data_IF_568400302722
#
_entry.id   IF_568400302722
#
_cell.length_a   1.000
_cell.length_b   1.000
_cell.length_c   1.000
_cell.angle_alpha   90.00
_cell.angle_beta   90.00
_cell.angle_gamma   90.00
#
_symmetry.space_group_name_H-M   'P 1'
#
loop_
_entity.id
_entity.type
_entity.pdbx_description
1 polymer ?
#
# COMPACT_ATOMS: atom_id res chain seq x y z
N UNK A 1 43.38 33.78 9.00
CA UNK A 1 44.28 33.59 7.57
C UNK A 1 43.49 31.94 7.49
N UNK A 2 43.05 31.64 6.79
CA UNK A 2 42.49 31.66 5.42
C UNK A 2 41.56 31.13 4.63
N UNK A 3 40.52 31.10 4.28
CA UNK A 3 39.69 30.75 3.19
C UNK A 3 40.19 29.71 2.12
N UNK A 4 39.90 28.58 2.18
CA UNK A 4 39.93 28.32 0.57
C UNK A 4 38.31 27.23 -0.40
N UNK A 5 37.94 28.13 -0.95
CA UNK A 5 36.79 27.78 -1.64
C UNK A 5 37.47 26.38 -2.51
N UNK A 6 36.81 25.12 -2.91
CA UNK A 6 37.15 24.40 -3.98
C UNK A 6 35.31 24.62 -4.63
N UNK A 7 35.70 25.24 -6.15
CA UNK A 7 34.53 25.46 -6.83
C UNK A 7 34.62 24.02 -8.07
N UNK A 8 33.72 23.87 -8.32
CA UNK A 8 33.04 23.85 -10.14
C UNK A 8 33.49 22.25 -10.23
N UNK A 9 31.78 21.43 -10.07
CA UNK A 9 32.14 20.45 -10.82
C UNK A 9 31.23 20.83 -12.08
N UNK A 10 31.53 21.58 -13.34
CA UNK A 10 31.09 21.68 -14.86
C UNK A 10 30.64 20.25 -15.50
N UNK A 11 29.77 19.95 -15.66
CA UNK A 11 28.77 18.47 -16.62
C UNK A 11 28.66 18.85 -17.90
N UNK A 12 30.06 19.19 -18.49
CA UNK A 12 29.58 19.36 -20.33
C UNK A 12 28.40 18.44 -20.43
N UNK A 13 27.69 18.50 -21.01
CA UNK A 13 26.46 17.78 -21.94
C UNK A 13 26.90 18.22 -23.24
N UNK A 14 27.53 17.33 -23.81
CA UNK A 14 28.07 16.70 -25.44
C UNK A 14 26.47 16.59 -26.41
N UNK A 15 25.95 17.74 -27.36
CA UNK A 15 25.40 17.70 -28.03
C UNK A 15 25.18 16.85 -28.84
N UNK A 16 24.32 15.79 -29.01
CA UNK A 16 24.62 15.30 -30.40
C UNK A 16 22.72 15.05 -31.08
N UNK A 17 23.34 15.53 -32.11
CA UNK A 17 22.75 15.88 -33.19
C UNK A 17 21.27 15.16 -33.66
N UNK A 18 20.00 16.08 -33.84
CA UNK A 18 19.54 15.66 -34.89
C UNK A 18 18.35 14.94 -35.00
N UNK A 19 17.09 15.67 -33.98
CA UNK A 19 15.92 15.18 -34.49
C UNK A 19 15.09 15.94 -34.73
N UNK A 20 14.52 16.07 -35.73
CA UNK A 20 13.57 16.95 -35.96
C UNK A 20 12.35 16.55 -35.77
N UNK A 21 12.15 17.87 -34.59
CA UNK A 21 10.38 17.26 -33.95
C UNK A 21 9.63 18.44 -34.63
N UNK A 22 8.47 17.56 -35.27
CA UNK A 22 7.80 18.19 -36.22
C UNK A 22 6.80 19.03 -34.77
N UNK A 23 6.37 20.00 -34.81
CA UNK A 23 5.34 20.53 -33.99
C UNK A 23 3.89 20.49 -34.60
N UNK A 24 3.21 19.72 -33.60
CA UNK A 24 2.11 19.72 -34.16
C UNK A 24 0.82 21.04 -34.09
N UNK A 25 0.28 20.72 -35.46
CA UNK A 25 -0.68 22.00 -35.80
C UNK A 25 -1.96 22.11 -34.42
N UNK A 26 -1.79 24.16 -34.23
CA UNK A 26 -2.72 24.60 -33.37
C UNK A 26 -3.59 24.53 -34.13
N UNK A 27 -4.35 23.81 -33.93
CA UNK A 27 -5.79 23.74 -34.23
C UNK A 27 -6.54 24.87 -33.01
N UNK A 28 -7.00 25.43 -33.96
CA UNK A 28 -7.81 26.71 -33.17
C UNK A 28 -8.85 26.65 -31.95
N UNK A 29 -8.33 26.83 -30.90
CA UNK A 29 -9.52 26.66 -29.58
C UNK A 29 -10.65 27.68 -30.23
N UNK A 30 -12.00 27.37 -30.38
CA UNK A 30 -13.09 28.18 -30.54
C UNK A 30 -13.37 28.41 -29.09
N UNK A 31 -12.95 29.29 -29.09
CA UNK A 31 -13.65 30.84 -27.40
C UNK A 31 -15.20 30.17 -27.58
N UNK A 32 -15.98 28.61 -26.95
CA UNK A 32 -17.10 28.54 -26.31
C UNK A 32 -17.25 29.56 -24.50
N UNK A 33 -18.25 29.89 -24.72
CA UNK A 33 -18.63 31.20 -23.55
C UNK A 33 -18.85 29.81 -22.82
N UNK A 34 -19.19 30.22 -21.32
CA UNK A 34 -19.42 29.24 -20.39
C UNK A 34 -20.87 29.10 -19.51
N UNK A 35 -21.73 29.08 -20.74
CA UNK A 35 -23.22 28.98 -20.96
C UNK A 35 -23.58 27.38 -21.54
N UNK A 36 -23.96 26.30 -20.38
CA UNK A 36 -24.19 25.24 -20.29
C UNK A 36 -23.39 23.81 -19.94
N UNK A 37 -23.24 24.36 -19.19
CA UNK A 37 -23.49 22.68 -17.91
C UNK A 37 -24.44 22.41 -17.39
N UNK A 38 -25.01 21.55 -18.25
CA UNK A 38 -26.17 20.74 -18.15
C UNK A 38 -25.90 19.73 -17.58
N UNK A 39 -26.60 19.47 -15.80
CA UNK A 39 -26.67 18.45 -15.06
C UNK A 39 -26.35 17.38 -15.72
N UNK A 40 -25.47 16.86 -15.61
CA UNK A 40 -25.46 14.90 -16.24
C UNK A 40 -26.37 14.27 -15.19
N UNK A 41 -27.27 14.07 -15.92
CA UNK A 41 -27.97 13.34 -15.23
C UNK A 41 -27.27 11.48 -14.59
N UNK A 42 -27.02 11.27 -14.25
CA UNK A 42 -26.36 10.14 -13.36
C UNK A 42 -27.73 9.25 -13.93
N UNK A 43 -28.16 8.57 -14.98
CA UNK A 43 -28.64 7.28 -15.31
C UNK A 43 -28.75 6.43 -14.73
N UNK A 44 -29.71 6.01 -13.69
CA UNK A 44 -29.55 4.59 -13.20
C UNK A 44 -29.60 3.43 -14.40
N UNK A 45 -28.55 2.50 -14.25
CA UNK A 45 -28.13 1.81 -15.70
C UNK A 45 -29.40 0.77 -14.92
N UNK A 46 -30.43 0.75 -15.38
CA UNK A 46 -31.79 -0.34 -15.27
C UNK A 46 -30.72 -1.73 -15.85
N UNK A 47 -31.11 -2.73 -14.98
CA UNK A 47 -30.68 -4.31 -15.36
C UNK A 47 -30.85 -5.21 -16.94
N UNK A 48 -31.01 -4.36 -17.56
CA UNK A 48 -31.62 -5.10 -18.94
C UNK A 48 -30.59 -4.62 -20.01
N UNK A 49 -29.08 -4.73 -20.24
CA UNK A 49 -28.28 -4.54 -20.99
C UNK A 49 -28.03 -6.14 -21.24
N UNK A 50 -28.41 -6.33 -22.48
CA UNK A 50 -28.02 -7.75 -22.41
C UNK A 50 -26.58 -8.18 -23.17
N UNK A 51 -25.80 -7.32 -23.39
CA UNK A 51 -24.32 -7.33 -23.30
C UNK A 51 -23.50 -7.36 -22.52
N UNK A 52 -23.69 -7.09 -21.40
CA UNK A 52 -23.12 -7.09 -20.04
C UNK A 52 -22.57 -8.78 -20.11
N UNK A 53 -21.30 -8.78 -20.13
CA UNK A 53 -20.32 -10.07 -20.19
C UNK A 53 -20.57 -10.52 -18.56
N UNK A 54 -21.74 -10.84 -18.04
CA UNK A 54 -21.46 -11.53 -16.69
C UNK A 54 -20.53 -12.28 -16.37
N UNK A 55 -19.14 -11.79 -15.86
CA UNK A 55 -17.76 -11.81 -15.04
C UNK A 55 -18.24 -12.78 -14.07
N UNK A 56 -19.21 -14.41 -13.82
CA UNK A 56 -19.27 -14.79 -13.13
C UNK A 56 -18.68 -14.45 -11.90
N UNK A 57 -18.73 -13.75 -11.30
CA UNK A 57 -17.64 -13.13 -10.22
C UNK A 57 -17.20 -14.46 -9.21
N UNK A 58 -16.74 -15.29 -9.29
CA UNK A 58 -16.03 -16.52 -8.60
C UNK A 58 -16.29 -15.91 -6.97
N UNK A 59 -17.15 -16.22 -6.66
CA UNK A 59 -17.28 -16.13 -4.99
C UNK A 59 -16.17 -17.15 -4.68
N UNK A 60 -14.78 -16.99 -5.09
CA UNK A 60 -13.68 -16.63 -4.38
C UNK A 60 -14.19 -16.10 -2.71
N UNK A 61 -14.03 -17.18 -1.47
CA UNK A 61 -13.99 -16.37 -0.30
C UNK A 61 -13.24 -15.61 0.10
N UNK A 62 -13.03 -14.23 -0.66
CA UNK A 62 -12.49 -13.23 0.16
C UNK A 62 -12.74 -13.63 1.54
N UNK A 63 -10.95 -13.38 2.56
CA UNK A 63 -11.41 -13.79 4.23
C UNK A 63 -11.89 -12.62 4.22
N UNK A 64 -13.19 -12.84 4.95
CA UNK A 64 -14.34 -11.76 5.25
C UNK A 64 -13.20 -10.97 6.53
N UNK A 65 -12.33 -9.54 6.54
CA UNK A 65 -11.66 -9.41 7.21
C UNK A 65 -12.63 -9.02 9.14
N UNK A 66 -12.49 -10.32 10.17
CA UNK A 66 -12.87 -10.19 11.21
C UNK A 66 -13.12 -8.44 11.40
N UNK A 67 -14.36 -8.68 12.13
CA UNK A 67 -14.25 -7.08 13.18
C UNK A 67 -13.39 -6.46 13.67
N UNK A 68 -13.00 -6.84 14.50
CA UNK A 68 -12.04 -6.24 15.39
C UNK A 68 -10.75 -6.42 14.66
N UNK A 69 -10.31 -6.70 13.63
CA UNK A 69 -9.03 -6.51 12.70
C UNK A 69 -9.38 -5.06 11.35
N UNK A 70 -10.85 -5.13 11.20
CA UNK A 70 -11.19 -4.02 10.81
C UNK A 70 -11.31 -2.46 11.80
N UNK A 71 -11.57 -2.56 12.77
CA UNK A 71 -11.54 -1.56 14.17
C UNK A 71 -9.46 -1.66 14.55
N UNK A 72 -9.30 -2.46 14.59
CA UNK A 72 -7.66 -2.08 14.37
C UNK A 72 -7.27 -1.02 13.75
N UNK A 73 -7.25 -1.87 12.13
CA UNK A 73 -6.62 -1.17 11.29
C UNK A 73 -7.20 0.46 10.88
N UNK A 74 -8.60 0.52 11.02
CA UNK A 74 -9.10 2.01 11.37
C UNK A 74 -8.72 2.40 12.49
N UNK A 75 -8.30 2.04 13.66
CA UNK A 75 -7.30 2.89 14.80
C UNK A 75 -6.18 3.32 14.32
N UNK A 76 -5.30 2.24 14.10
CA UNK A 76 -4.09 2.61 13.09
C UNK A 76 -4.33 3.94 12.11
N UNK A 77 -4.73 3.54 11.19
CA UNK A 77 -4.74 4.43 9.81
C UNK A 77 -5.76 5.88 10.79
N UNK A 78 -6.24 6.07 11.67
CA UNK A 78 -6.59 7.72 12.68
C UNK A 78 -5.60 8.17 13.47
N UNK A 79 -4.51 7.25 13.92
CA UNK A 79 -3.68 7.63 14.92
C UNK A 79 -4.20 7.22 16.23
N UNK A 80 -5.01 6.94 16.18
CA UNK A 80 -5.97 6.72 17.40
C UNK A 80 -5.95 5.35 18.38
N UNK A 81 -5.72 6.15 19.92
CA UNK A 81 -5.56 4.65 20.95
C UNK A 81 -7.16 3.69 20.67
N UNK A 82 -6.57 2.54 20.72
CA UNK A 82 -8.13 1.28 20.77
C UNK A 82 -7.72 0.16 21.51
N UNK A 83 -8.58 0.06 22.36
CA UNK A 83 -8.72 -1.32 22.81
C UNK A 83 -9.94 -2.54 22.54
N UNK A 84 -9.51 -3.61 22.16
CA UNK A 84 -10.43 -4.54 22.10
C UNK A 84 -10.26 -6.02 22.04
N UNK A 85 -10.83 -6.79 23.28
CA UNK A 85 -10.41 -7.85 23.57
C UNK A 85 -9.18 -8.10 24.00
N UNK A 86 -8.26 -8.98 23.57
CA UNK A 86 -7.32 -9.22 23.61
C UNK A 86 -5.93 -8.33 22.95
N UNK A 87 -6.76 -7.61 21.83
CA UNK A 87 -5.80 -6.48 21.07
C UNK A 87 -5.64 -5.35 21.39
N UNK A 88 -4.89 -4.19 21.50
CA UNK A 88 -4.71 -2.84 21.62
C UNK A 88 -4.07 -2.17 20.55
N UNK A 89 -4.46 -1.11 20.43
CA UNK A 89 -3.70 -0.08 19.46
C UNK A 89 -2.80 1.40 20.11
N UNK A 90 -1.54 1.65 20.98
CA UNK A 90 -0.84 2.69 20.78
C UNK A 90 -0.46 3.78 20.21
N UNK A 91 -1.40 4.98 19.63
CA UNK A 91 -0.29 5.85 19.37
C UNK A 91 0.36 6.43 19.82
N UNK A 92 1.80 7.12 19.54
CA UNK A 92 2.60 7.82 20.14
C UNK A 92 2.86 8.80 19.57
N UNK A 93 2.49 10.22 19.84
CA UNK A 93 2.66 11.22 19.21
C UNK A 93 3.44 11.94 18.91
N UNK A 94 4.60 11.44 19.95
CA UNK A 94 6.28 12.12 19.85
C UNK A 94 6.71 11.27 18.72
N UNK A 95 6.84 10.27 18.41
CA UNK A 95 7.14 9.51 17.59
C UNK A 95 6.21 9.44 16.50
N UNK A 96 5.52 9.47 16.16
CA UNK A 96 4.52 9.31 14.96
C UNK A 96 4.24 7.66 14.88
N UNK A 97 4.28 6.66 16.21
CA UNK A 97 4.72 5.47 15.86
C UNK A 97 3.19 5.02 16.65
N UNK A 98 2.28 3.74 15.92
CA UNK A 98 1.43 3.51 16.41
C UNK A 98 1.76 1.73 16.60
N UNK A 99 1.59 1.77 18.10
CA UNK A 99 2.32 0.28 17.93
C UNK A 99 0.92 -0.80 18.58
N UNK A 100 0.95 -1.61 18.24
CA UNK A 100 -0.13 -3.17 17.93
C UNK A 100 0.40 -4.23 18.95
N UNK A 101 -0.76 -4.58 19.73
CA UNK A 101 -0.38 -5.37 21.13
C UNK A 101 -1.37 -6.55 20.55
N UNK A 102 -0.84 -8.21 20.91
CA UNK A 102 -1.43 -8.48 21.14
C UNK A 102 -1.34 -9.83 22.71
N UNK A 103 -2.67 -9.59 23.29
CA UNK A 103 -2.41 -10.23 24.55
C UNK A 103 -1.47 -9.54 25.27
N UNK A 104 -1.16 -8.35 25.44
CA UNK A 104 0.67 -7.63 26.00
C UNK A 104 1.18 -7.53 25.33
N UNK A 105 1.71 -8.26 23.70
CA UNK A 105 2.74 -8.62 23.23
C UNK A 105 3.13 -7.82 22.30
N UNK A 106 4.04 -6.75 21.87
CA UNK A 106 3.83 -6.74 20.28
C UNK A 106 4.06 -7.24 19.49
N UNK A 107 3.21 -7.03 18.70
CA UNK A 107 3.28 -8.07 17.38
C UNK A 107 3.42 -6.96 16.11
N UNK A 108 3.27 -5.59 16.27
CA UNK A 108 3.67 -4.50 14.55
C UNK A 108 3.80 -3.67 15.72
N UNK A 109 4.48 -2.67 14.84
CA UNK A 109 4.80 -0.99 15.07
C UNK A 109 4.56 -0.17 13.41
N UNK A 110 3.95 0.66 13.17
CA UNK A 110 3.44 1.32 12.16
C UNK A 110 3.94 2.55 12.13
N UNK A 111 4.29 2.67 11.17
CA UNK A 111 5.06 4.48 11.09
C UNK A 111 4.92 4.83 9.63
N UNK A 112 4.89 5.82 9.59
CA UNK A 112 5.02 6.72 8.01
C UNK A 112 5.09 6.42 7.20
N UNK A 113 6.70 5.55 6.82
CA UNK A 113 7.10 4.74 5.82
C UNK A 113 7.23 3.28 5.94
N UNK A 114 7.32 2.81 7.08
CA UNK A 114 6.97 1.19 7.43
C UNK A 114 6.14 0.71 7.98
N UNK A 115 6.46 -0.78 8.41
CA UNK A 115 5.75 -1.54 8.94
C UNK A 115 6.65 -2.33 9.64
N UNK A 116 7.52 -2.85 10.97
CA UNK A 116 8.02 -3.95 11.37
C UNK A 116 7.19 -4.67 12.50
N UNK A 117 7.22 -5.59 11.99
CA UNK A 117 6.13 -7.05 12.24
C UNK A 117 6.96 -7.92 13.03
N UNK A 118 6.22 -8.58 14.40
CA UNK A 118 6.88 -9.18 15.40
C UNK A 118 5.79 -10.49 15.66
N UNK A 119 6.51 -11.63 16.08
CA UNK A 119 5.46 -13.05 16.36
C UNK A 119 4.94 -12.67 17.78
N UNK A 120 5.43 -11.56 18.97
CA UNK A 120 4.59 -11.51 19.95
C UNK A 120 5.05 -12.87 20.93
N UNK A 121 6.14 -13.46 20.26
CA UNK A 121 6.78 -14.30 21.49
C UNK A 121 5.99 -15.67 20.99
N UNK A 122 4.90 -15.71 20.50
CA UNK A 122 4.19 -16.70 19.75
C UNK A 122 3.92 -16.99 18.94
N UNK A 123 3.75 -17.91 17.83
CA UNK A 123 3.44 -17.73 16.20
C UNK A 123 2.66 -18.51 16.37
N UNK A 124 1.08 -17.54 16.72
CA UNK A 124 -0.22 -18.22 16.94
C UNK A 124 -0.98 -17.79 15.34
N UNK A 125 -1.84 -18.60 14.98
CA UNK A 125 -3.06 -18.38 13.86
C UNK A 125 -3.59 -16.79 14.24
N UNK A 126 -3.73 -16.66 15.84
CA UNK A 126 -4.46 -15.06 15.81
C UNK A 126 -3.13 -14.05 15.33
N UNK A 127 -2.13 -14.04 16.25
CA UNK A 127 -0.91 -12.99 15.38
C UNK A 127 -1.18 -13.46 14.18
N UNK A 128 -0.55 -14.45 13.49
CA UNK A 128 -0.53 -14.17 11.66
C UNK A 128 -2.05 -13.70 10.94
N UNK A 129 -3.47 -13.74 11.57
CA UNK A 129 -4.41 -13.52 11.06
C UNK A 129 -4.49 -11.65 11.51
N UNK A 130 -4.05 -11.36 12.66
CA UNK A 130 -3.86 -9.75 12.67
C UNK A 130 -2.91 -8.85 11.96
N UNK A 131 -1.44 -10.07 11.41
CA UNK A 131 -0.84 -9.17 10.87
C UNK A 131 -0.74 -8.86 9.84
N UNK A 132 -1.55 -10.29 8.46
CA UNK A 132 -2.05 -9.99 7.53
C UNK A 132 -2.88 -9.27 7.05
N UNK A 133 -3.93 -8.87 8.55
CA UNK A 133 -5.34 -7.72 8.62
C UNK A 133 -4.33 -6.34 8.50
N UNK A 134 -2.90 -5.95 8.84
CA UNK A 134 -2.43 -5.02 8.78
C UNK A 134 -1.46 -5.06 7.29
N UNK A 135 -0.95 -6.36 7.02
CA UNK A 135 -0.55 -5.97 5.72
C UNK A 135 -1.37 -5.94 4.22
N UNK A 136 -2.54 -6.39 4.72
CA UNK A 136 -3.82 -6.21 3.70
C UNK A 136 -4.58 -4.73 3.70
N UNK A 137 -3.83 -4.13 4.69
CA UNK A 137 -4.38 -2.28 5.04
C UNK A 137 -2.81 -1.54 4.51
N UNK A 138 -1.93 -1.71 4.81
CA UNK A 138 -0.99 -0.96 4.96
C UNK A 138 0.42 -1.40 3.62
N UNK A 139 0.30 -2.68 3.41
CA UNK A 139 1.76 -3.16 2.55
C UNK A 139 0.71 -3.25 1.18
N UNK A 140 1.58 -3.42 0.06
CA UNK A 140 1.71 -4.15 -1.49
C UNK A 140 0.30 -5.41 -1.48
N UNK A 141 -0.54 -5.09 -2.06
CA UNK A 141 -1.56 -6.24 -1.99
C UNK A 141 -1.12 -7.58 -2.56
N UNK A 142 -1.18 -8.07 -1.61
CA UNK A 142 -0.55 -10.09 -1.69
C UNK A 142 1.09 -10.06 -1.06
N UNK A 143 1.33 -8.93 -0.14
CA UNK A 143 2.30 -9.15 1.15
C UNK A 143 1.68 -9.59 2.45
N UNK A 144 2.54 -10.61 2.72
CA UNK A 144 1.92 -10.96 4.03
C UNK A 144 2.77 -11.93 5.00
N UNK A 145 1.97 -12.14 5.74
CA UNK A 145 2.68 -13.23 6.49
C UNK A 145 2.14 -14.94 6.51
N UNK A 146 2.83 -15.94 6.06
CA UNK A 146 1.90 -17.50 5.94
C UNK A 146 2.89 -18.48 6.48
N UNK A 147 2.18 -19.61 6.85
CA UNK A 147 3.29 -21.04 7.21
C UNK A 147 3.28 -21.80 6.51
N UNK A 148 4.59 -22.21 6.25
CA UNK A 148 4.52 -24.11 5.88
C UNK A 148 5.65 -24.49 6.69
N UNK A 149 5.14 -25.64 6.71
CA UNK A 149 6.29 -26.75 7.35
C UNK A 149 6.30 -26.32 8.96
N UNK A 150 5.49 -25.58 9.36
CA UNK A 150 5.15 -25.62 10.73
C UNK A 150 6.42 -23.91 10.66
N UNK A 151 6.74 -23.52 9.66
CA UNK A 151 7.70 -22.53 9.79
C UNK A 151 7.07 -21.20 9.58
N UNK A 152 7.16 -19.74 9.65
CA UNK A 152 6.97 -18.53 9.72
C UNK A 152 7.69 -18.08 8.34
N UNK A 153 6.86 -17.72 7.41
CA UNK A 153 7.54 -16.57 5.92
C UNK A 153 6.85 -15.64 6.13
N UNK A 154 7.43 -14.54 5.08
CA UNK A 154 7.06 -13.35 4.77
C UNK A 154 7.11 -12.99 3.32
N UNK A 155 6.21 -12.72 2.67
CA UNK A 155 6.21 -12.68 1.09
C UNK A 155 5.93 -11.37 1.33
N UNK A 156 7.29 -10.54 0.11
CA UNK A 156 6.97 -9.32 0.02
C UNK A 156 7.16 -9.52 -1.47
N UNK A 157 6.66 -8.33 -2.00
CA UNK A 157 6.85 -7.66 -3.46
C UNK A 157 8.17 -7.46 -4.16
N UNK A 158 8.62 -7.64 -4.90
CA UNK A 158 9.76 -7.49 -5.75
C UNK A 158 9.41 -6.42 -7.26
N UNK A 159 8.80 -6.80 -7.89
CA UNK A 159 8.36 -6.29 -9.22
C UNK A 159 7.09 -6.76 -9.71
N UNK A 160 6.29 -5.76 -10.67
CA UNK A 160 5.09 -6.57 -11.82
C UNK A 160 5.89 -6.50 -12.56
N UNK A 161 5.48 -8.24 -13.53
CA UNK A 161 5.60 -7.93 -15.01
C UNK A 161 4.36 -8.17 -15.32
N UNK A 162 4.30 -7.60 -17.03
CA UNK A 162 3.40 -7.24 -17.95
C UNK A 162 2.89 -9.01 -18.31
N UNK A 163 3.80 -9.86 -18.07
CA UNK A 163 3.07 -11.55 -18.70
C UNK A 163 2.88 -12.22 -17.06
N UNK A 164 3.59 -12.01 -15.63
CA UNK A 164 3.61 -12.45 -15.42
C UNK A 164 2.47 -12.12 -13.79
N UNK A 165 2.44 -11.14 -14.17
CA UNK A 165 1.22 -9.82 -13.01
C UNK A 165 2.79 -9.93 -11.62
N UNK A 166 2.33 -9.48 -10.58
CA UNK A 166 3.06 -9.58 -9.25
C UNK A 166 3.91 -10.59 -9.17
N UNK A 167 5.24 -10.06 -9.26
CA UNK A 167 6.43 -11.17 -8.69
C UNK A 167 6.81 -10.72 -7.06
N UNK A 168 6.86 -11.76 -6.23
CA UNK A 168 6.56 -12.15 -4.73
C UNK A 168 8.27 -12.44 -4.12
N UNK A 169 8.91 -11.98 -3.53
CA UNK A 169 10.12 -13.22 -2.71
C UNK A 169 9.53 -13.69 -1.71
N UNK A 170 10.18 -14.74 -1.08
CA UNK A 170 9.57 -15.56 -0.11
C UNK A 170 11.19 -15.36 0.96
N UNK A 171 10.63 -15.11 2.05
CA UNK A 171 11.90 -14.93 2.92
C UNK A 171 11.27 -15.68 4.73
N UNK A 172 12.62 -16.44 5.06
CA UNK A 172 12.13 -16.54 6.85
C UNK A 172 11.60 -15.64 7.21
N UNK A 173 10.48 -15.65 7.95
CA UNK A 173 10.14 -14.36 8.99
C UNK A 173 10.98 -14.75 10.03
N UNK A 174 11.20 -13.03 10.40
CA UNK A 174 11.75 -12.57 11.75
C UNK A 174 11.58 -11.46 12.77
N UNK A 175 11.55 -11.51 13.96
CA UNK A 175 10.97 -10.39 14.28
C UNK A 175 11.74 -9.24 14.15
N UNK A 176 11.34 -8.14 13.55
CA UNK A 176 11.27 -6.61 13.57
C UNK A 176 11.81 -6.63 11.87
N UNK A 177 10.60 -7.91 11.04
CA UNK A 177 10.76 -7.56 9.97
C UNK A 177 10.29 -6.57 9.15
N UNK A 178 10.87 -5.76 8.11
CA UNK A 178 9.87 -4.43 8.11
C UNK A 178 9.58 -4.53 6.30
N UNK A 179 8.63 -4.11 6.54
CA UNK A 179 7.81 -4.05 5.00
C UNK A 179 7.98 -1.99 4.82
N UNK A 180 8.54 -2.07 3.95
CA UNK A 180 8.76 0.10 3.68
C UNK A 180 7.49 0.03 2.48
N UNK A 181 7.34 1.36 2.62
CA UNK A 181 6.34 1.75 1.85
C UNK A 181 6.98 2.15 0.65
N UNK A 182 6.92 1.59 -0.50
CA UNK A 182 7.41 2.11 -1.95
C UNK A 182 6.83 3.70 -2.09
N UNK A 183 7.89 4.95 -1.79
CA UNK A 183 6.42 5.82 -2.35
C UNK A 183 7.07 6.22 -4.03
#
# INVERSE_FOLDING_TARGET
MTLEMCSGLVVLARNLTGVKYKKPNRHKISHRTPEKIQSIKWHKHTAQDPKSVYIKRVKGTQPTMRKIEAQMNAAVQNNANWSSGNTTVHFNEETGESLIRLHGNLIAIVDEDSMKIFDGGFQSNTTKSRLNALCDAFCIAGEGVFQKDFKWYVRKFIAESSITGKVYNVEDFTNGYVFAWLL
#
